data_IF_873072942651
#
_entry.id   IF_873072942651
#
_cell.length_a   1.000
_cell.length_b   1.000
_cell.length_c   1.000
_cell.angle_alpha   90.00
_cell.angle_beta   90.00
_cell.angle_gamma   90.00
#
_symmetry.space_group_name_H-M   'P 1'
#
loop_
_entity.id
_entity.type
_entity.pdbx_description
1 polymer ?
#
# COMPACT_ATOMS: atom_id res chain seq x y z
N UNK A 1 11.83 -0.95 -16.51
CA UNK A 1 10.65 -0.12 -16.56
C UNK A 1 9.87 -0.33 -15.28
N UNK A 2 10.29 -0.51 -14.27
CA UNK A 2 9.65 -0.52 -12.67
C UNK A 2 7.72 -0.95 -12.48
N UNK A 3 7.20 -1.31 -11.94
CA UNK A 3 6.33 -1.31 -12.08
C UNK A 3 5.40 -0.49 -10.35
N UNK A 4 4.70 0.41 -10.71
CA UNK A 4 3.85 0.65 -9.23
C UNK A 4 2.67 0.32 -8.96
N UNK A 5 2.45 -0.36 -7.69
CA UNK A 5 1.48 -1.11 -7.22
C UNK A 5 0.64 -0.51 -5.88
N UNK A 6 -0.44 0.07 -6.01
CA UNK A 6 -1.31 0.53 -5.05
C UNK A 6 -1.54 -0.42 -4.15
N UNK A 7 -1.90 -0.10 -2.83
CA UNK A 7 -2.30 -0.77 -1.45
C UNK A 7 -3.44 -0.13 -1.10
N UNK A 8 -4.94 -0.33 -1.62
CA UNK A 8 -5.90 0.20 -1.16
C UNK A 8 -7.06 -0.56 -0.72
N UNK A 9 -7.85 0.59 0.39
CA UNK A 9 -9.07 -0.16 0.62
C UNK A 9 -9.55 0.97 1.60
N UNK A 10 -10.75 1.21 1.24
CA UNK A 10 -11.58 2.14 2.14
C UNK A 10 -11.39 1.61 3.23
N UNK A 11 -11.84 0.53 3.91
CA UNK A 11 -12.01 0.20 5.07
C UNK A 11 -10.32 0.14 5.69
N UNK A 12 -10.53 1.05 7.46
CA UNK A 12 -9.38 1.20 7.48
C UNK A 12 -8.90 -0.54 8.29
N UNK A 13 -7.85 -0.17 8.93
CA UNK A 13 -7.18 -1.68 9.43
C UNK A 13 -7.56 -3.18 9.15
N UNK A 14 -8.20 -3.09 7.81
CA UNK A 14 -7.46 -4.70 7.01
C UNK A 14 -6.52 -4.57 6.43
N UNK A 15 -5.17 -4.30 6.84
CA UNK A 15 -4.05 -4.91 6.61
C UNK A 15 -3.25 -4.19 5.47
N UNK A 16 -3.64 -2.78 4.82
CA UNK A 16 -2.85 -2.45 3.59
C UNK A 16 -1.30 -2.07 3.86
N UNK A 17 -1.26 -1.46 5.32
CA UNK A 17 0.25 -0.98 5.53
C UNK A 17 0.86 -2.59 5.29
N UNK A 18 0.36 -3.33 6.42
CA UNK A 18 0.90 -4.59 7.13
C UNK A 18 1.25 -5.51 5.84
N UNK A 19 0.57 -5.30 4.70
CA UNK A 19 0.73 -6.24 3.26
C UNK A 19 1.62 -5.13 2.68
N UNK A 20 1.90 -4.02 2.47
CA UNK A 20 2.92 -3.29 1.62
C UNK A 20 4.45 -3.51 2.30
N UNK A 21 4.39 -3.49 3.35
CA UNK A 21 5.93 -3.67 4.63
C UNK A 21 6.16 -5.29 3.65
N UNK A 22 5.21 -5.79 4.23
CA UNK A 22 6.16 -7.31 4.36
C UNK A 22 5.74 -8.23 2.80
N UNK A 23 5.16 -7.54 2.12
CA UNK A 23 5.19 -8.43 0.46
C UNK A 23 6.43 -7.38 -0.02
N UNK A 24 6.66 -6.40 0.16
CA UNK A 24 8.01 -5.59 -0.23
C UNK A 24 9.27 -6.19 0.15
N UNK A 25 9.67 -6.71 1.55
CA UNK A 25 10.43 -7.36 2.31
C UNK A 25 10.49 -8.70 1.78
N UNK A 26 9.21 -9.64 0.84
CA UNK A 26 9.95 -11.00 0.10
C UNK A 26 10.26 -10.79 -1.46
N UNK A 27 9.66 -9.49 -1.79
CA UNK A 27 9.78 -8.99 -3.55
C UNK A 27 11.27 -8.63 -3.37
N UNK A 28 12.43 -8.07 -2.20
CA UNK A 28 13.37 -7.54 -1.70
C UNK A 28 13.85 -9.36 -1.56
N UNK A 29 13.98 -9.90 -0.92
CA UNK A 29 14.43 -11.25 -0.76
C UNK A 29 14.74 -11.94 -1.94
N UNK A 30 13.83 -12.01 -3.04
CA UNK A 30 13.72 -12.29 -4.02
C UNK A 30 14.89 -11.68 -5.13
N UNK A 31 15.83 -10.80 -4.32
CA UNK A 31 16.52 -9.67 -5.86
C UNK A 31 15.86 -8.73 -6.28
N UNK A 32 15.18 -8.49 -5.74
CA UNK A 32 13.71 -7.08 -6.48
C UNK A 32 14.31 -5.70 -5.85
N UNK A 33 14.41 -4.95 -6.84
CA UNK A 33 14.95 -3.16 -5.86
C UNK A 33 13.09 -2.92 -5.59
N UNK A 34 12.59 -2.28 -4.44
CA UNK A 34 11.60 -1.90 -3.88
C UNK A 34 11.74 -0.55 -3.35
N UNK A 35 10.80 0.45 -3.78
CA UNK A 35 10.54 1.72 -2.96
C UNK A 35 9.01 1.49 -2.39
N UNK A 36 9.01 1.97 -1.10
CA UNK A 36 7.67 1.98 -0.57
C UNK A 36 7.35 3.52 -0.89
N UNK A 37 6.52 4.33 -0.90
CA UNK A 37 6.22 5.48 -1.24
C UNK A 37 4.28 5.49 -0.16
N UNK A 38 5.28 6.08 1.26
CA UNK A 38 4.07 6.19 2.09
C UNK A 38 3.13 7.33 1.92
N UNK A 39 1.70 7.29 1.33
CA UNK A 39 0.73 8.54 1.18
C UNK A 39 -0.26 8.46 2.02
N UNK A 40 -0.13 7.66 3.39
CA UNK A 40 -0.86 7.93 4.98
C UNK A 40 -0.35 8.64 5.72
N UNK A 41 -1.22 9.51 5.83
CA UNK A 41 -0.79 10.41 6.41
C UNK A 41 -0.47 10.39 7.73
N UNK A 42 -1.08 9.35 8.77
CA UNK A 42 -0.48 8.36 9.64
C UNK A 42 0.91 7.52 9.72
N UNK A 43 1.66 7.47 8.38
CA UNK A 43 3.10 7.18 8.60
C UNK A 43 3.23 5.86 8.90
N UNK A 44 2.41 4.97 9.00
CA UNK A 44 2.62 4.01 9.18
C UNK A 44 3.23 2.56 8.76
N UNK A 45 3.30 2.88 7.06
CA UNK A 45 4.64 1.87 6.49
C UNK A 45 6.02 2.94 7.30
N UNK A 46 6.42 4.28 7.27
CA UNK A 46 7.68 4.58 7.69
C UNK A 46 7.84 3.93 9.06
N UNK A 47 7.06 4.21 9.89
CA UNK A 47 7.12 3.24 11.02
C UNK A 47 7.62 1.87 11.26
N UNK A 48 6.51 1.46 10.26
CA UNK A 48 7.42 -0.07 9.89
C UNK A 48 8.06 -0.54 9.84
N UNK A 49 8.92 0.29 8.98
CA UNK A 49 10.62 0.04 8.46
C UNK A 49 11.08 0.97 9.43
N UNK A 50 11.11 1.45 11.02
CA UNK A 50 11.75 2.05 11.58
C UNK A 50 12.23 3.23 11.66
N UNK A 51 11.61 4.30 10.60
CA UNK A 51 12.02 5.56 10.26
C UNK A 51 11.43 6.60 11.53
N UNK A 52 11.86 7.23 11.92
CA UNK A 52 11.73 7.86 12.99
C UNK A 52 11.11 9.73 12.53
N UNK A 53 9.75 9.70 12.40
CA UNK A 53 8.73 10.59 11.61
C UNK A 53 9.38 11.89 12.20
N UNK A 54 9.72 12.37 13.14
CA UNK A 54 9.76 13.65 13.99
C UNK A 54 11.56 14.48 13.71
N UNK A 55 12.14 13.15 12.98
CA UNK A 55 13.54 13.56 12.03
C UNK A 55 13.93 13.70 10.97
N UNK A 56 12.89 13.79 10.42
CA UNK A 56 12.83 13.79 8.52
C UNK A 56 12.68 15.00 8.52
N UNK A 57 13.74 15.68 7.31
CA UNK A 57 14.04 16.91 7.12
C UNK A 57 12.83 17.23 5.52
N UNK A 58 12.81 16.49 5.00
CA UNK A 58 11.80 15.99 4.17
C UNK A 58 10.77 14.78 3.75
N UNK A 59 10.00 15.15 3.57
CA UNK A 59 8.89 14.17 3.75
C UNK A 59 7.94 13.93 1.55
N UNK A 60 7.17 12.65 1.84
CA UNK A 60 6.04 12.91 1.15
C UNK A 60 5.34 14.46 1.00
N UNK A 61 4.75 14.78 1.85
CA UNK A 61 4.73 16.19 1.58
C UNK A 61 5.06 16.82 0.54
N UNK A 62 6.45 17.32 1.48
CA UNK A 62 7.45 18.29 0.27
C UNK A 62 7.56 17.43 -0.95
N UNK A 63 8.02 16.54 -1.27
CA UNK A 63 8.10 16.06 -2.65
C UNK A 63 6.73 16.10 -3.32
N UNK A 64 5.37 15.79 -3.19
CA UNK A 64 4.04 16.60 -3.68
C UNK A 64 4.07 17.79 -3.70
N UNK A 65 4.55 18.40 -3.33
CA UNK A 65 4.26 20.23 -3.28
C UNK A 65 5.49 20.92 -4.10
N UNK A 66 6.89 19.94 -4.59
CA UNK A 66 7.23 20.42 -5.54
C UNK A 66 9.22 21.00 -4.57
N UNK A 67 8.72 20.75 -3.37
CA UNK A 67 9.56 21.65 -2.58
C UNK A 67 10.76 20.35 -1.91
N UNK A 68 10.77 19.41 -2.58
CA UNK A 68 12.29 18.69 -2.38
C UNK A 68 11.79 17.30 -3.81
N UNK A 69 13.20 16.84 -3.93
CA UNK A 69 13.58 16.47 -4.96
C UNK A 69 13.76 14.67 -4.53
N UNK A 70 13.78 13.66 -5.15
CA UNK A 70 14.04 12.45 -5.26
C UNK A 70 15.07 12.53 -3.81
N UNK A 71 16.27 12.86 -4.04
CA UNK A 71 17.45 12.66 -3.65
C UNK A 71 17.14 12.99 -1.93
N UNK A 72 16.49 13.95 -1.51
CA UNK A 72 16.27 14.48 -0.81
C UNK A 72 14.97 13.56 0.34
N UNK A 73 14.14 12.78 -0.50
CA UNK A 73 12.98 11.94 0.68
C UNK A 73 13.13 10.79 0.45
N UNK A 74 14.07 10.03 -0.71
CA UNK A 74 14.33 8.46 -0.62
C UNK A 74 15.14 8.54 0.68
N UNK A 75 14.77 7.28 1.30
CA UNK A 75 15.55 7.21 2.32
C UNK A 75 16.35 5.36 2.41
N UNK A 76 16.98 4.90 3.05
CA UNK A 76 17.14 3.57 2.79
C UNK A 76 16.24 3.09 3.93
N UNK A 77 15.84 1.95 3.82
CA UNK A 77 15.52 1.11 5.11
C UNK A 77 16.72 -0.03 6.02
N UNK A 78 16.20 -0.60 6.78
CA UNK A 78 17.57 -1.48 7.75
C UNK A 78 17.02 -2.99 7.16
N UNK A 79 16.11 -3.07 5.64
CA UNK A 79 16.03 -4.22 4.78
C UNK A 79 17.05 -3.47 3.77
N UNK A 80 17.17 -4.50 3.24
CA UNK A 80 18.10 -4.77 1.87
C UNK A 80 17.01 -4.89 0.91
N UNK A 81 17.65 -4.06 -0.26
CA UNK A 81 16.85 -3.43 -1.23
C UNK A 81 15.48 -2.90 -1.27
N UNK A 82 15.22 -1.88 -0.20
CA UNK A 82 14.37 -1.69 0.20
C UNK A 82 14.39 0.06 0.53
N UNK A 83 13.50 1.04 0.01
CA UNK A 83 13.71 2.05 0.69
C UNK A 83 12.45 3.22 0.36
N UNK A 84 12.06 3.83 0.83
CA UNK A 84 10.97 4.52 1.32
C UNK A 84 11.39 6.10 1.09
N UNK A 85 9.94 6.08 0.63
CA UNK A 85 9.71 7.70 0.28
C UNK A 85 8.49 8.01 1.70
N UNK A 86 9.10 8.09 3.03
CA UNK A 86 8.51 8.86 4.09
C UNK A 86 6.98 10.06 4.11
N UNK A 87 6.42 9.56 5.22
CA UNK A 87 5.83 10.68 5.72
C UNK A 87 5.09 10.50 6.94
N UNK A 88 4.38 11.74 6.98
CA UNK A 88 4.05 11.96 8.94
C UNK A 88 2.59 12.91 8.43
N UNK A 89 2.19 13.50 9.74
CA UNK A 89 0.79 13.70 9.47
C UNK A 89 0.71 15.60 8.50
N UNK A 90 1.72 16.02 8.33
CA UNK A 90 2.01 17.58 7.35
C UNK A 90 1.23 17.17 5.70
N UNK A 91 1.11 15.53 5.58
CA UNK A 91 0.62 15.11 4.37
C UNK A 91 -0.67 15.33 4.36
N UNK A 92 -1.58 15.55 5.34
CA UNK A 92 -3.37 16.46 5.09
C UNK A 92 -3.22 17.56 4.73
N UNK A 93 -1.75 18.60 4.62
CA UNK A 93 -1.56 19.43 4.52
C UNK A 93 -1.91 19.55 2.90
N UNK A 94 -1.03 18.66 1.73
CA UNK A 94 -1.29 18.31 0.59
C UNK A 94 -2.83 17.95 0.10
N UNK A 95 -3.92 17.31 0.92
CA UNK A 95 -5.21 17.84 0.23
C UNK A 95 -5.84 18.65 0.31
N UNK A 96 -5.02 19.92 1.07
CA UNK A 96 -5.97 20.79 0.99
C UNK A 96 -5.29 21.85 -0.42
N UNK A 97 -4.22 21.72 -0.44
CA UNK A 97 -3.23 22.95 -1.07
C UNK A 97 -3.06 22.24 -2.90
N UNK A 98 -3.32 20.82 -2.67
CA UNK A 98 -3.98 20.38 -4.01
C UNK A 98 -4.89 20.39 -4.62
N UNK A 99 -6.16 21.38 -3.91
CA UNK A 99 -7.37 21.18 -4.45
C UNK A 99 -7.21 22.30 -5.65
N UNK A 100 -6.53 23.65 -5.91
CA UNK A 100 -6.52 24.11 -6.55
C UNK A 100 -5.60 23.83 -7.89
N UNK A 101 -4.81 23.03 -7.74
CA UNK A 101 -3.42 22.43 -8.36
C UNK A 101 -3.95 22.72 -9.46
N UNK A 102 -3.83 22.65 -10.61
CA UNK A 102 -4.14 22.41 -11.81
C UNK A 102 -3.22 20.47 -12.32
N UNK A 103 -4.25 19.85 -12.42
CA UNK A 103 -4.34 18.29 -12.84
C UNK A 103 -3.46 17.65 -11.72
N UNK A 104 -4.25 18.31 -10.21
CA UNK A 104 -3.61 18.11 -8.88
C UNK A 104 -3.85 16.18 -8.90
N UNK A 105 -5.01 15.57 -9.33
CA UNK A 105 -4.61 14.32 -8.97
C UNK A 105 -3.50 13.06 -10.13
N UNK A 106 -2.71 14.47 -11.34
CA UNK A 106 -1.14 13.14 -11.33
C UNK A 106 0.02 13.80 -10.26
N UNK A 107 -0.09 14.64 -9.48
CA UNK A 107 1.14 14.82 -8.73
C UNK A 107 1.69 14.05 -8.32
N UNK A 108 1.56 12.93 -7.65
CA UNK A 108 2.14 11.36 -7.32
C UNK A 108 2.34 11.01 -8.73
N UNK A 109 1.96 10.81 -9.38
CA UNK A 109 2.78 10.14 -10.83
C UNK A 109 3.20 10.70 -11.41
N UNK A 110 3.33 12.48 -11.54
CA UNK A 110 4.82 13.12 -11.80
C UNK A 110 5.89 12.80 -10.81
N UNK A 111 6.17 12.62 -9.70
CA UNK A 111 6.82 12.30 -8.60
C UNK A 111 7.26 10.74 -8.79
N UNK A 112 6.85 9.85 -9.07
CA UNK A 112 6.92 8.39 -9.11
C UNK A 112 7.58 7.91 -10.67
N UNK A 113 7.21 8.54 -11.59
CA UNK A 113 7.33 8.46 -13.19
C UNK A 113 8.82 8.09 -13.36
N UNK A 114 9.87 8.95 -12.35
CA UNK A 114 11.12 8.99 -13.02
C UNK A 114 11.98 7.77 -11.84
N UNK A 115 11.51 7.28 -11.00
CA UNK A 115 11.92 6.25 -9.79
C UNK A 115 11.41 5.10 -10.68
N UNK A 116 10.51 5.15 -11.42
CA UNK A 116 10.66 3.43 -12.49
C UNK A 116 11.42 3.09 -12.98
N UNK A 117 12.40 3.75 -13.42
CA UNK A 117 13.78 3.37 -14.16
C UNK A 117 15.03 2.84 -13.14
N UNK A 118 14.46 3.21 -11.76
CA UNK A 118 15.62 2.88 -10.51
C UNK A 118 14.88 1.60 -9.71
N UNK A 119 13.31 1.61 -9.60
CA UNK A 119 13.51 0.19 -8.81
C UNK A 119 12.62 -0.63 -9.66
N UNK A 120 12.74 -2.04 -9.60
CA UNK A 120 11.75 -3.16 -10.30
C UNK A 120 10.35 -2.80 -9.86
N UNK A 121 9.91 -2.73 -8.38
CA UNK A 121 8.67 -2.29 -8.13
C UNK A 121 8.51 -0.75 -7.39
N UNK A 122 7.53 -0.52 -6.57
CA UNK A 122 7.10 1.23 -6.06
C UNK A 122 5.62 0.43 -5.64
N UNK A 123 5.88 0.35 -4.46
CA UNK A 123 4.64 0.09 -3.39
C UNK A 123 3.81 1.23 -3.01
N UNK A 124 2.74 1.71 -3.05
CA UNK A 124 1.96 2.90 -2.86
C UNK A 124 1.60 2.40 -1.94
N UNK A 125 1.64 2.92 -0.39
CA UNK A 125 1.08 2.50 0.72
C UNK A 125 -0.75 3.78 0.69
N UNK A 126 -1.94 3.85 0.52
CA UNK A 126 -2.95 4.13 0.77
C UNK A 126 -3.56 4.40 2.08
N UNK A 127 -3.69 5.72 2.60
CA UNK A 127 -4.92 6.32 3.34
C UNK A 127 -6.08 5.41 3.60
N UNK A 128 -6.50 5.03 4.76
CA UNK A 128 -8.42 4.11 4.62
C UNK A 128 -9.19 5.50 4.03
N UNK A 129 -9.16 6.06 2.76
CA UNK A 129 -10.34 6.72 2.61
C UNK A 129 -10.09 6.87 0.99
N UNK A 130 -10.78 7.56 0.29
CA UNK A 130 -11.34 7.37 -1.40
C UNK A 130 -10.53 8.99 -1.70
N UNK A 131 -10.20 9.82 -0.97
CA UNK A 131 -9.98 11.41 -1.05
C UNK A 131 -8.66 11.64 -2.22
N UNK A 132 -7.88 12.63 -2.22
CA UNK A 132 -7.14 12.99 -2.92
C UNK A 132 -6.17 12.30 -3.28
N UNK A 133 -5.87 11.87 -2.29
CA UNK A 133 -4.19 11.24 -2.11
C UNK A 133 -4.18 9.76 -2.47
N UNK A 134 -5.79 8.75 -2.50
CA UNK A 134 -6.10 7.65 -2.57
C UNK A 134 -5.86 7.84 -4.47
N UNK A 135 -6.75 8.96 -4.96
CA UNK A 135 -7.22 9.15 -6.35
C UNK A 135 -5.04 9.05 -7.12
N UNK A 136 -4.53 10.29 -6.71
CA UNK A 136 -3.34 10.27 -6.86
C UNK A 136 -2.56 8.66 -6.88
N UNK A 137 -2.69 8.03 -5.78
CA UNK A 137 -2.00 6.87 -5.96
C UNK A 137 -2.88 6.46 -6.98
N UNK A 138 -3.61 5.80 -7.56
CA UNK A 138 -5.01 5.43 -8.36
C UNK A 138 -4.09 5.49 -9.77
N UNK A 139 -3.97 7.19 -9.93
CA UNK A 139 -3.32 7.73 -11.21
C UNK A 139 -2.25 7.42 -11.71
N UNK A 140 -1.33 7.48 -10.47
CA UNK A 140 -0.08 6.62 -11.01
C UNK A 140 0.51 5.20 -10.92
N UNK A 141 -0.76 4.59 -10.19
CA UNK A 141 -0.34 3.09 -10.34
C UNK A 141 -0.59 2.44 -11.65
N UNK A 142 0.32 1.52 -12.02
CA UNK A 142 0.55 0.26 -12.99
C UNK A 142 -1.07 -0.46 -12.74
N UNK A 143 -0.91 -1.19 -11.45
CA UNK A 143 -1.90 -2.04 -10.80
C UNK A 143 -2.46 -1.50 -8.98
N UNK A 144 -3.44 -2.45 -8.71
CA UNK A 144 -3.54 -2.35 -7.45
C UNK A 144 -3.91 -3.69 -6.34
N UNK A 145 -3.74 -3.90 -5.62
CA UNK A 145 -3.64 -4.78 -4.80
C UNK A 145 -4.64 -4.57 -3.79
N UNK A 146 -5.49 -5.33 -3.66
CA UNK A 146 -6.89 -4.57 -2.49
C UNK A 146 -6.60 -5.95 -1.41
N UNK A 147 -6.11 -5.33 -0.13
CA UNK A 147 -6.22 -6.04 0.94
C UNK A 147 -7.36 -6.10 1.80
N UNK A 148 -8.14 -7.42 1.90
CA UNK A 148 -9.69 -7.33 2.26
C UNK A 148 -9.50 -8.09 3.57
N UNK A 149 -10.50 -7.39 4.80
CA UNK A 149 -10.71 -8.79 5.99
C UNK A 149 -11.61 -9.21 5.80
N UNK A 150 -11.98 -10.45 5.72
CA UNK A 150 -12.85 -11.61 5.60
C UNK A 150 -14.17 -11.72 6.81
N UNK A 151 -14.96 -10.16 6.76
CA UNK A 151 -15.51 -9.53 7.77
C UNK A 151 -16.92 -9.22 6.87
N UNK A 152 -18.38 -9.05 7.60
CA UNK A 152 -19.54 -8.80 7.39
C UNK A 152 -19.74 -7.70 5.92
N UNK A 153 -18.94 -6.31 6.88
CA UNK A 153 -18.66 -5.20 6.10
C UNK A 153 -18.31 -5.24 4.63
N UNK A 154 -17.45 -5.87 4.66
CA UNK A 154 -16.29 -6.07 3.59
C UNK A 154 -16.90 -5.53 2.42
N UNK A 155 -17.77 -6.00 2.11
CA UNK A 155 -18.62 -6.14 0.86
C UNK A 155 -19.23 -4.76 0.20
N UNK A 156 -19.41 -3.96 1.39
CA UNK A 156 -19.77 -2.75 0.99
C UNK A 156 -18.85 -1.76 0.36
N UNK A 157 -17.40 -1.82 1.58
CA UNK A 157 -16.41 -1.23 1.31
C UNK A 157 -15.66 -0.97 0.14
N UNK A 158 -15.92 -2.91 -0.45
CA UNK A 158 -15.45 -2.69 -1.87
C UNK A 158 -16.02 -1.94 -3.06
N UNK A 159 -17.87 -2.47 -2.64
CA UNK A 159 -18.46 -2.03 -3.76
C UNK A 159 -17.61 -0.29 -4.34
N UNK A 160 -17.61 0.81 -3.25
CA UNK A 160 -17.58 1.60 -3.39
C UNK A 160 -15.92 1.63 -4.07
N UNK A 161 -14.59 0.91 -3.49
CA UNK A 161 -13.82 1.11 -3.96
C UNK A 161 -13.23 0.81 -5.48
N UNK A 162 -14.23 -0.38 -6.17
CA UNK A 162 -14.67 -0.28 -7.68
C UNK A 162 -15.20 0.18 -8.44
N UNK A 163 -15.97 1.23 -7.56
CA UNK A 163 -16.74 2.22 -8.47
C UNK A 163 -15.43 3.63 -8.56
N UNK A 164 -15.24 3.65 -7.70
CA UNK A 164 -13.42 4.06 -7.57
C UNK A 164 -12.87 3.86 -8.88
N UNK A 165 -12.32 2.84 -8.66
CA UNK A 165 -11.23 2.58 -9.90
C UNK A 165 -11.90 2.79 -11.32
N UNK A 166 -13.03 2.36 -11.89
CA UNK A 166 -13.68 2.40 -12.98
C UNK A 166 -13.87 3.89 -13.29
N UNK A 167 -13.79 4.76 -12.47
CA UNK A 167 -14.10 6.55 -12.89
C UNK A 167 -12.41 6.48 -13.08
N UNK A 168 -11.67 6.45 -11.95
CA UNK A 168 -10.07 6.51 -12.39
C UNK A 168 -9.47 5.83 -13.60
N UNK A 169 -10.19 4.42 -14.09
CA UNK A 169 -10.11 4.16 -15.68
C UNK A 169 -10.04 4.74 -16.89
N UNK A 170 -11.27 5.03 -16.38
CA UNK A 170 -12.76 5.99 -17.62
C UNK A 170 -11.49 7.54 -17.59
N UNK A 171 -11.45 8.19 -16.67
CA UNK A 171 -11.13 9.64 -16.61
C UNK A 171 -9.30 10.01 -16.73
N UNK A 172 -8.77 9.04 -16.31
CA UNK A 172 -7.32 9.36 -15.49
C UNK A 172 -6.09 8.45 -15.54
N UNK A 173 -6.38 7.09 -15.63
CA UNK A 173 -5.46 5.96 -15.73
C UNK A 173 -6.61 5.04 -16.64
N UNK A 174 -6.39 4.94 -18.03
CA UNK A 174 -7.29 4.00 -18.42
C UNK A 174 -6.44 2.03 -18.59
N UNK A 175 -4.79 2.01 -17.96
CA UNK A 175 -4.03 1.15 -17.92
C UNK A 175 -4.08 0.55 -16.73
N UNK A 176 -4.49 1.08 -15.77
CA UNK A 176 -5.07 0.70 -14.07
C UNK A 176 -5.72 -0.54 -14.32
N UNK A 177 -5.30 -2.05 -13.71
CA UNK A 177 -5.90 -2.79 -13.61
C UNK A 177 -5.93 -3.74 -12.04
N UNK A 178 -6.84 -4.42 -12.01
CA UNK A 178 -6.68 -4.63 -10.30
C UNK A 178 -5.50 -6.42 -10.61
N UNK A 179 -4.94 -5.96 -9.84
CA UNK A 179 -3.49 -7.31 -9.65
C UNK A 179 -4.02 -7.97 -8.68
N UNK A 180 -4.68 -8.04 -7.70
CA UNK A 180 -4.88 -9.06 -7.05
C UNK A 180 -5.73 -9.02 -5.78
N UNK A 181 -6.68 -9.77 -5.10
CA UNK A 181 -7.27 -9.82 -4.15
C UNK A 181 -6.66 -10.55 -2.78
N UNK A 182 -5.94 -9.83 -1.39
CA UNK A 182 -5.33 -10.19 -0.67
C UNK A 182 -6.29 -10.40 0.57
N UNK A 183 -7.08 -11.68 0.76
CA UNK A 183 -7.62 -11.68 2.24
C UNK A 183 -6.45 -11.91 3.65
N UNK A 184 -7.32 -10.72 4.81
CA UNK A 184 -5.74 -10.54 5.47
C UNK A 184 -7.07 -10.82 7.01
N UNK A 185 -6.00 -11.20 7.78
CA UNK A 185 -6.84 -11.89 8.89
C UNK A 185 -7.75 -13.06 9.03
N UNK A 186 -7.63 -13.76 8.25
CA UNK A 186 -8.36 -14.73 8.02
C UNK A 186 -8.10 -15.79 9.11
N UNK A 187 -9.91 -16.09 9.65
CA UNK A 187 -9.98 -17.46 10.55
C UNK A 187 -11.10 -18.30 9.52
N UNK A 188 -10.11 -19.52 9.41
CA UNK A 188 -11.32 -20.31 8.66
C UNK A 188 -12.41 -20.98 9.55
N UNK A 189 -12.25 -21.28 10.85
CA UNK A 189 -13.29 -21.44 12.00
C UNK A 189 -14.43 -20.83 11.76
N UNK A 190 -14.65 -19.35 11.01
CA UNK A 190 -15.55 -18.51 11.19
C UNK A 190 -16.03 -18.76 10.11
N UNK A 191 -17.54 -18.84 10.11
CA UNK A 191 -18.66 -19.33 9.44
C UNK A 191 -18.90 -17.81 8.42
N UNK A 192 -18.59 -16.77 9.04
CA UNK A 192 -18.90 -15.60 7.99
C UNK A 192 -17.41 -15.21 7.32
N UNK A 193 -16.68 -15.45 8.11
CA UNK A 193 -15.40 -15.62 6.85
C UNK A 193 -15.70 -16.22 5.97
N UNK A 194 -15.87 -17.52 5.71
CA UNK A 194 -16.20 -18.77 5.21
C UNK A 194 -17.11 -17.64 3.67
N UNK A 195 -17.99 -17.47 4.45
CA UNK A 195 -19.28 -17.00 3.56
C UNK A 195 -18.72 -15.55 2.70
N UNK A 196 -17.73 -14.51 3.42
CA UNK A 196 -17.61 -13.64 2.53
C UNK A 196 -16.62 -13.76 1.53
N UNK A 197 -15.66 -14.34 1.86
CA UNK A 197 -14.10 -15.24 1.33
C UNK A 197 -15.13 -16.04 -0.24
N UNK A 198 -16.38 -16.77 0.38
CA UNK A 198 -16.89 -17.11 -1.36
C UNK A 198 -17.11 -16.22 -1.71
N UNK A 199 -17.96 -14.84 -1.49
CA UNK A 199 -18.69 -13.73 -1.95
C UNK A 199 -17.49 -13.43 -2.74
N UNK A 200 -16.22 -13.34 -2.40
CA UNK A 200 -15.33 -12.38 -2.88
C UNK A 200 -14.74 -13.47 -3.83
N UNK A 201 -14.65 -14.48 -3.64
CA UNK A 201 -14.27 -15.05 -4.76
C UNK A 201 -15.16 -15.49 -5.99
N UNK A 202 -16.52 -15.26 -5.88
CA UNK A 202 -17.11 -15.39 -6.73
C UNK A 202 -17.00 -13.60 -7.85
N UNK A 203 -17.02 -12.87 -7.34
CA UNK A 203 -16.73 -11.65 -7.87
C UNK A 203 -15.26 -11.93 -8.80
N UNK A 204 -14.11 -11.90 -7.85
CA UNK A 204 -12.76 -11.54 -8.24
C UNK A 204 -12.05 -12.97 -9.16
N UNK A 205 -12.98 -14.30 -8.71
CA UNK A 205 -12.20 -15.09 -9.57
C UNK A 205 -10.79 -15.74 -9.45
N UNK A 206 -9.91 -15.84 -10.07
CA UNK A 206 -8.72 -16.21 -10.44
C UNK A 206 -7.47 -14.99 -9.71
N UNK A 207 -8.47 -13.45 -9.06
CA UNK A 207 -7.60 -12.47 -8.80
C UNK A 207 -7.47 -12.64 -7.37
N UNK A 208 -8.26 -13.24 -6.83
CA UNK A 208 -8.14 -14.10 -5.16
C UNK A 208 -7.07 -14.67 -5.24
N UNK A 209 -6.02 -14.14 -4.11
CA UNK A 209 -4.79 -14.83 -3.72
C UNK A 209 -5.20 -16.18 -3.23
N UNK A 210 -4.33 -17.16 -3.56
CA UNK A 210 -4.90 -18.65 -3.14
C UNK A 210 -4.36 -19.07 -1.56
N UNK A 211 -3.30 -18.05 -0.93
CA UNK A 211 -3.00 -18.14 0.32
C UNK A 211 -3.37 -16.93 1.18
N UNK A 212 -4.46 -17.24 1.97
CA UNK A 212 -4.84 -16.34 2.99
C UNK A 212 -4.05 -15.96 3.96
N UNK A 213 -3.90 -14.76 4.33
CA UNK A 213 -2.97 -14.21 5.62
C UNK A 213 -3.81 -14.31 6.56
N UNK A 214 -3.63 -15.43 8.23
CA UNK A 214 -4.44 -15.24 9.07
C UNK A 214 -4.29 -14.10 9.88
N UNK A 215 -5.17 -14.06 10.81
CA UNK A 215 -4.87 -13.19 12.28
C UNK A 215 -3.91 -13.79 12.99
N UNK A 216 -2.52 -13.02 12.96
CA UNK A 216 -1.37 -13.40 13.82
C UNK A 216 -0.33 -11.91 14.60
N UNK A 217 -0.08 -12.37 15.79
CA UNK A 217 0.15 -11.58 16.86
C UNK A 217 1.71 -10.79 16.28
N UNK A 218 2.20 -12.13 15.60
CA UNK A 218 3.67 -11.19 15.24
C UNK A 218 3.63 -10.39 14.12
N UNK A 219 2.95 -10.42 12.99
CA UNK A 219 2.49 -9.20 12.38
C UNK A 219 1.97 -7.77 12.77
N UNK A 220 1.69 -8.06 13.83
CA UNK A 220 0.92 -6.82 14.54
C UNK A 220 2.61 -6.11 15.25
N UNK A 221 3.27 -7.08 15.92
CA UNK A 221 4.42 -6.68 17.06
C UNK A 221 5.28 -6.09 16.17
N UNK A 222 5.97 -6.43 14.83
CA UNK A 222 6.86 -6.24 13.99
C UNK A 222 6.83 -4.84 13.35
N UNK A 223 5.73 -3.65 13.53
CA UNK A 223 6.05 -2.69 13.15
C UNK A 223 6.47 -1.80 14.44
N UNK A 224 6.47 -2.21 15.33
CA UNK A 224 7.08 -1.54 16.43
C UNK A 224 8.01 -1.55 16.95
N UNK A 225 8.68 -2.91 16.18
CA UNK A 225 10.34 -3.21 16.21
C UNK A 225 11.51 -2.72 15.11
N UNK A 226 9.89 -1.54 13.61
CA UNK A 226 10.31 -1.22 12.81
C UNK A 226 11.15 -2.13 11.97
N UNK A 227 10.75 -3.33 11.74
CA UNK A 227 10.82 -4.21 11.07
C UNK A 227 9.93 -4.94 10.67
N UNK A 228 10.28 -5.90 9.19
CA UNK A 228 9.09 -6.63 8.83
C UNK A 228 8.64 -8.03 9.43
N UNK A 229 7.96 -8.36 8.96
CA UNK A 229 7.95 -9.97 9.62
C UNK A 229 8.64 -10.70 9.47
N UNK A 230 9.01 -10.76 7.70
CA UNK A 230 10.58 -12.02 7.58
C UNK A 230 11.71 -11.46 8.67
N UNK A 231 11.73 -10.64 8.80
CA UNK A 231 12.99 -10.03 9.75
C UNK A 231 12.75 -10.46 11.14
N UNK A 232 11.41 -10.39 12.14
CA UNK A 232 10.83 -9.84 12.54
C UNK A 232 10.55 -11.25 13.95
N UNK A 233 9.98 -12.02 12.71
CA UNK A 233 9.48 -13.64 13.21
C UNK A 233 9.25 -14.44 11.86
N UNK A 234 10.64 -14.84 11.55
CA UNK A 234 10.60 -15.61 9.94
C UNK A 234 9.81 -17.00 9.36
N UNK A 235 9.16 -17.81 11.12
CA UNK A 235 8.52 -18.73 11.37
C UNK A 235 7.22 -18.48 11.35
N UNK A 236 7.22 -17.92 11.80
CA UNK A 236 5.64 -17.57 12.15
C UNK A 236 4.21 -17.71 10.79
N UNK A 237 3.06 -18.14 11.16
CA UNK A 237 2.26 -18.32 10.12
C UNK A 237 2.78 -17.08 8.90
N UNK A 238 1.82 -15.78 9.91
CA UNK A 238 2.05 -14.30 9.17
C UNK A 238 2.95 -14.59 7.96
N UNK A 239 4.57 -14.90 8.92
CA UNK A 239 5.54 -14.70 7.54
C UNK A 239 5.76 -15.64 6.47
N UNK A 240 4.93 -17.02 6.91
CA UNK A 240 4.82 -17.97 5.99
C UNK A 240 3.94 -17.47 4.84
N UNK A 241 2.18 -16.93 5.02
CA UNK A 241 1.49 -16.63 4.18
C UNK A 241 2.09 -15.67 3.12
N UNK A 242 2.95 -14.63 3.87
CA UNK A 242 3.27 -13.31 2.93
C UNK A 242 4.13 -13.50 1.89
N UNK A 243 4.89 -15.05 2.21
CA UNK A 243 6.47 -15.86 1.26
C UNK A 243 5.63 -16.37 0.29
N UNK A 244 4.08 -16.97 0.53
CA UNK A 244 3.33 -17.86 -0.97
C UNK A 244 2.78 -16.84 -1.79
#
# INVERSE_FOLDING_TARGET
MGKIIAFSNQKGGVGKTTTAINLAAYVALAGKSVLIADIDPQGNATSGFGVEKHKLKATMYDYLMGEATADDVVLPTGVENIHIIPCNADLVGAEIELVDAPRREFALKNCLLPLKEIYDYIFVDCPPSLGLLTLNALTAADAILIPIQSEFFALEGLSQLINTIKIVKTRLNPSLYINGVALTMYDNRSVISRQVTAEIAKYFGEKVYPTPVPRNVKLVEAPSFGKPVSVHAPRSSGATAYKL
#
